data_IF_210134850434
#
_entry.id   IF_210134850434
#
_cell.length_a   1.000
_cell.length_b   1.000
_cell.length_c   1.000
_cell.angle_alpha   90.00
_cell.angle_beta   90.00
_cell.angle_gamma   90.00
#
_symmetry.space_group_name_H-M   'P 1'
#
loop_
_entity.id
_entity.type
_entity.pdbx_description
1 polymer ?
#
# COMPACT_ATOMS: atom_id res chain seq x y z
N UNK A 1 -3.89 -3.58 -9.64
CA UNK A 1 -2.57 -3.09 -8.75
C UNK A 1 -2.42 -2.30 -7.56
N UNK A 2 -1.72 -2.69 -6.12
CA UNK A 2 -1.72 -1.36 -5.14
C UNK A 2 -0.20 -1.42 -5.17
N UNK A 3 -0.03 -0.33 -5.11
CA UNK A 3 1.82 -0.53 -5.07
C UNK A 3 2.14 0.46 -3.43
N UNK A 4 3.05 -0.08 -2.75
CA UNK A 4 2.63 0.45 -0.96
C UNK A 4 3.92 1.12 -0.82
N UNK A 5 4.79 1.52 -1.86
CA UNK A 5 5.57 2.87 -1.92
C UNK A 5 6.66 2.75 -2.51
N UNK A 6 7.80 3.35 -3.07
CA UNK A 6 9.21 3.25 -4.10
C UNK A 6 9.31 4.82 -4.48
N UNK A 7 9.84 4.32 -5.69
CA UNK A 7 10.40 5.59 -6.66
C UNK A 7 10.08 5.80 -7.85
N UNK A 8 9.94 7.03 -8.65
CA UNK A 8 9.83 7.28 -9.95
C UNK A 8 10.83 7.79 -10.69
N UNK A 9 11.67 7.36 -11.51
CA UNK A 9 12.45 8.38 -12.21
C UNK A 9 11.90 8.09 -13.60
N UNK A 10 12.01 9.72 -14.26
CA UNK A 10 11.68 10.53 -15.26
C UNK A 10 13.14 10.53 -16.15
N UNK A 11 13.84 10.25 -17.51
CA UNK A 11 14.93 10.50 -18.26
C UNK A 11 14.42 10.39 -19.94
N UNK A 12 15.07 10.90 -20.26
CA UNK A 12 15.02 10.44 -21.94
C UNK A 12 13.61 10.34 -22.37
N UNK A 13 12.69 10.56 -21.81
CA UNK A 13 10.82 10.50 -22.19
C UNK A 13 10.58 8.82 -21.76
N UNK A 14 11.04 8.23 -20.91
CA UNK A 14 11.26 6.78 -19.95
C UNK A 14 10.71 6.96 -18.94
N UNK A 15 9.74 6.62 -18.05
CA UNK A 15 9.43 6.43 -17.04
C UNK A 15 9.46 5.45 -16.14
N UNK A 16 9.99 5.21 -15.46
CA UNK A 16 10.64 4.10 -14.80
C UNK A 16 10.20 4.22 -12.92
N UNK A 17 9.64 3.33 -12.87
CA UNK A 17 9.14 3.02 -11.21
C UNK A 17 9.26 2.01 -10.81
N UNK A 18 10.44 1.83 -9.65
CA UNK A 18 10.75 1.14 -8.39
C UNK A 18 9.80 1.27 -7.59
N UNK A 19 9.08 -0.01 -7.34
CA UNK A 19 8.21 -0.28 -6.38
C UNK A 19 9.00 -1.10 -5.18
N UNK A 20 9.04 -1.02 -4.18
CA UNK A 20 9.14 -1.91 -2.58
C UNK A 20 8.38 -3.25 -2.65
N UNK A 21 6.99 -3.13 -3.08
CA UNK A 21 5.84 -3.61 -2.85
C UNK A 21 5.04 -3.25 -3.77
N UNK A 22 3.97 -4.44 -4.29
CA UNK A 22 3.03 -4.66 -5.23
C UNK A 22 2.22 -5.69 -5.19
N UNK A 23 1.20 -5.49 -4.94
CA UNK A 23 0.23 -6.51 -4.81
C UNK A 23 -0.66 -6.14 -6.31
N UNK A 24 -1.40 -7.27 -7.16
CA UNK A 24 -2.08 -7.33 -8.30
C UNK A 24 -3.57 -7.41 -7.47
N UNK A 25 -4.61 -6.48 -7.93
CA UNK A 25 -5.81 -6.27 -7.61
C UNK A 25 -6.47 -7.11 -7.48
N UNK A 26 -6.38 -8.76 -8.68
CA UNK A 26 -7.19 -10.11 -8.27
C UNK A 26 -7.03 -10.89 -6.84
N UNK A 27 -5.86 -10.14 -6.08
CA UNK A 27 -5.15 -10.98 -5.48
C UNK A 27 -5.51 -10.15 -3.87
N UNK A 28 -5.99 -9.02 -3.94
CA UNK A 28 -6.36 -8.74 -2.47
C UNK A 28 -8.10 -9.02 -2.18
N UNK A 29 -7.83 -9.53 -1.04
CA UNK A 29 -9.07 -9.27 -0.68
C UNK A 29 -8.98 -8.22 0.45
N UNK A 30 -10.80 -7.86 0.00
CA UNK A 30 -11.44 -6.24 0.54
C UNK A 30 -11.12 -6.82 1.85
N UNK A 31 -12.54 -8.22 2.53
CA UNK A 31 -12.73 -7.91 3.85
C UNK A 31 -11.43 -8.46 4.79
N UNK A 32 -10.99 -9.08 4.36
CA UNK A 32 -8.93 -9.08 5.29
C UNK A 32 -8.91 -7.87 5.14
N UNK A 33 -8.62 -6.95 4.05
CA UNK A 33 -7.53 -5.58 4.32
C UNK A 33 -8.33 -4.55 5.01
N UNK A 34 -10.12 -4.53 4.88
CA UNK A 34 -10.82 -3.96 5.26
C UNK A 34 -10.67 -4.33 7.36
N UNK A 35 -10.40 -5.61 7.58
CA UNK A 35 -10.64 -5.83 9.50
C UNK A 35 -9.09 -5.21 9.56
N UNK A 36 -8.31 -5.76 8.73
CA UNK A 36 -6.77 -5.49 9.19
C UNK A 36 -6.84 -3.92 9.46
N UNK A 37 -7.37 -2.77 8.73
CA UNK A 37 -7.07 -1.85 8.57
C UNK A 37 -8.43 -1.25 10.23
N UNK A 38 -9.20 -1.57 10.67
CA UNK A 38 -9.67 -1.56 11.62
C UNK A 38 -9.49 -1.36 12.81
N UNK A 39 -8.69 -2.80 12.81
CA UNK A 39 -7.95 -3.31 14.25
C UNK A 39 -6.66 -2.56 14.31
N UNK A 40 -5.89 -2.05 13.18
CA UNK A 40 -4.98 -0.90 13.51
C UNK A 40 -5.20 0.33 13.97
N UNK A 41 -6.57 0.75 13.39
CA UNK A 41 -7.00 2.11 13.76
C UNK A 41 -7.48 1.91 14.77
N UNK A 42 -8.33 0.78 15.85
CA UNK A 42 -7.96 0.81 17.34
C UNK A 42 -6.53 1.00 17.82
N UNK A 43 -6.01 -0.21 17.51
CA UNK A 43 -4.88 0.32 18.12
C UNK A 43 -3.58 1.41 18.08
N UNK A 44 -3.49 1.95 16.86
CA UNK A 44 -3.40 3.42 17.28
C UNK A 44 -3.82 4.15 17.84
N UNK A 45 -5.20 4.45 18.13
CA UNK A 45 -5.96 5.27 18.97
C UNK A 45 -5.74 4.84 20.61
N UNK A 46 -5.35 3.64 20.42
CA UNK A 46 -5.04 3.28 22.30
C UNK A 46 -3.40 3.63 22.65
N UNK A 47 -2.79 3.70 21.30
CA UNK A 47 -1.43 4.08 21.29
C UNK A 47 -0.81 5.64 21.82
N UNK A 48 -1.63 6.41 20.74
CA UNK A 48 -2.04 7.68 20.89
C UNK A 48 -2.90 8.81 21.76
N UNK A 49 -3.81 8.10 22.66
CA UNK A 49 -4.35 8.56 23.82
C UNK A 49 -3.70 8.47 24.93
#
# INVERSE_FOLDING_TARGET
MALMGGFAMIENNQLTILVNEAEKASDIDREEAQKSFELTQENLNQATG
#
